data_IF_729704327757
#
_entry.id   IF_729704327757
#
_cell.length_a   1.000
_cell.length_b   1.000
_cell.length_c   1.000
_cell.angle_alpha   90.00
_cell.angle_beta   90.00
_cell.angle_gamma   90.00
#
_symmetry.space_group_name_H-M   'P 1'
#
loop_
_entity.id
_entity.type
_entity.pdbx_description
1 polymer ?
#
# COMPACT_ATOMS: atom_id res chain seq x y z
N UNK A 1 15.27 -1.87 -12.04
CA UNK A 1 14.27 -2.89 -11.33
C UNK A 1 12.75 -2.17 -11.91
N UNK A 2 12.74 -1.23 -13.00
CA UNK A 2 11.69 -0.80 -13.47
C UNK A 2 10.79 -2.03 -14.81
N UNK A 3 11.90 -2.69 -15.48
CA UNK A 3 11.37 -4.00 -16.43
C UNK A 3 10.38 -4.90 -15.76
N UNK A 4 10.81 -4.97 -13.98
CA UNK A 4 10.71 -6.51 -13.28
C UNK A 4 9.25 -6.07 -13.24
N UNK A 5 8.64 -7.84 -13.49
CA UNK A 5 7.34 -8.68 -13.65
C UNK A 5 7.46 -9.14 -12.23
N UNK A 6 6.41 -9.56 -11.72
CA UNK A 6 6.46 -10.29 -10.42
C UNK A 6 6.79 -10.15 -9.15
N UNK A 7 7.23 -11.14 -8.91
CA UNK A 7 7.50 -11.19 -7.12
C UNK A 7 9.33 -11.83 -7.36
N UNK A 8 9.64 -12.05 -5.81
CA UNK A 8 10.80 -12.97 -5.54
C UNK A 8 10.84 -14.45 -6.32
N UNK A 9 9.44 -15.23 -6.43
CA UNK A 9 9.28 -16.63 -6.74
C UNK A 9 9.91 -17.33 -5.76
N UNK A 10 10.27 -16.79 -4.68
CA UNK A 10 10.68 -18.08 -3.44
C UNK A 10 9.39 -18.99 -3.68
N UNK A 11 9.96 -20.22 -2.74
CA UNK A 11 8.96 -21.07 -2.36
C UNK A 11 8.04 -20.29 -1.30
N UNK A 12 6.67 -21.15 -1.17
CA UNK A 12 6.00 -20.40 -0.01
C UNK A 12 6.45 -20.30 0.88
N UNK A 13 7.45 -21.54 1.52
CA UNK A 13 8.07 -22.03 3.08
C UNK A 13 9.20 -20.58 3.13
N UNK A 14 10.01 -20.15 2.33
CA UNK A 14 10.87 -18.94 2.09
C UNK A 14 10.27 -17.94 2.09
N UNK A 15 9.26 -17.72 1.34
CA UNK A 15 8.48 -16.43 1.13
C UNK A 15 7.94 -15.67 2.31
N UNK A 16 7.16 -16.68 3.69
CA UNK A 16 6.47 -16.33 4.36
C UNK A 16 7.75 -15.88 5.51
N UNK A 17 9.05 -16.27 5.47
CA UNK A 17 9.96 -15.60 6.23
C UNK A 17 10.61 -14.13 6.16
N UNK A 18 10.47 -14.04 4.74
CA UNK A 18 10.65 -12.57 4.41
C UNK A 18 9.91 -11.75 5.20
N UNK A 19 10.91 -10.87 5.76
CA UNK A 19 10.56 -9.83 6.69
C UNK A 19 10.88 -8.30 5.78
N UNK A 20 9.93 -7.12 6.48
CA UNK A 20 10.95 -5.54 5.61
C UNK A 20 10.98 -5.71 4.25
N UNK A 21 10.48 -6.43 3.21
CA UNK A 21 10.82 -5.71 1.59
C UNK A 21 9.23 -5.79 1.20
N UNK A 22 10.01 -5.16 0.00
CA UNK A 22 9.03 -4.81 -0.87
C UNK A 22 9.22 -5.77 -2.04
N UNK A 23 7.97 -6.12 -2.79
CA UNK A 23 8.28 -6.86 -4.00
C UNK A 23 9.01 -6.49 -5.11
N UNK A 24 9.97 -6.98 -5.71
CA UNK A 24 10.82 -6.60 -6.94
C UNK A 24 10.41 -5.68 -7.96
N UNK A 25 8.70 -6.07 -8.43
CA UNK A 25 7.85 -5.07 -9.39
C UNK A 25 8.22 -4.09 -8.91
N UNK A 26 8.14 -3.36 -7.74
CA UNK A 26 7.36 -2.03 -6.93
C UNK A 26 8.56 -1.11 -6.64
N UNK A 27 9.92 -2.34 -6.27
CA UNK A 27 11.01 -1.08 -6.22
C UNK A 27 11.45 0.26 -7.02
N UNK A 28 10.93 0.08 -8.43
CA UNK A 28 11.15 1.33 -9.04
C UNK A 28 10.41 2.58 -8.95
N UNK A 29 9.31 1.73 -8.74
CA UNK A 29 7.95 2.81 -8.30
C UNK A 29 8.26 3.38 -6.91
N UNK A 30 8.80 3.27 -5.78
CA UNK A 30 8.75 3.00 -4.69
C UNK A 30 10.08 3.83 -4.52
N UNK A 31 10.92 3.56 -5.58
CA UNK A 31 12.33 4.84 -5.02
C UNK A 31 12.13 5.80 -5.79
N UNK A 32 10.59 6.37 -6.22
CA UNK A 32 10.46 7.70 -7.13
C UNK A 32 9.38 8.43 -6.21
N UNK A 33 9.25 7.84 -4.94
CA UNK A 33 8.38 8.35 -3.20
C UNK A 33 8.96 9.23 -2.50
N UNK A 34 8.78 10.52 -2.20
CA UNK A 34 9.32 11.39 -1.56
C UNK A 34 10.27 11.11 -0.34
N UNK A 35 10.25 9.88 -0.24
CA UNK A 35 11.00 9.08 1.40
C UNK A 35 11.02 7.49 1.03
N UNK A 36 11.55 6.95 -0.04
CA UNK A 36 11.85 5.44 -0.47
C UNK A 36 12.45 5.39 0.70
N UNK A 37 12.16 3.43 0.35
CA UNK A 37 12.46 2.64 1.27
C UNK A 37 14.00 2.12 1.42
N UNK A 38 14.36 1.85 2.48
CA UNK A 38 15.83 1.36 2.89
C UNK A 38 15.95 -0.25 3.55
N UNK A 39 16.46 -0.92 3.01
CA UNK A 39 16.78 -2.10 3.37
C UNK A 39 17.98 -2.13 4.55
N UNK A 40 18.69 -1.27 4.31
CA UNK A 40 20.55 -1.55 4.91
C UNK A 40 20.00 -0.29 6.27
N UNK A 41 19.56 1.12 5.72
CA UNK A 41 19.49 1.95 6.65
C UNK A 41 18.19 1.90 7.59
N UNK A 42 18.17 2.05 8.50
CA UNK A 42 17.15 1.84 9.70
C UNK A 42 16.53 3.32 10.39
N UNK A 43 17.38 4.14 9.77
CA UNK A 43 17.27 5.56 9.88
C UNK A 43 16.81 6.39 9.23
N UNK A 44 16.18 5.96 7.95
CA UNK A 44 15.30 6.14 6.93
C UNK A 44 13.35 6.10 7.70
N UNK A 45 12.84 6.95 8.15
CA UNK A 45 11.20 6.45 8.10
C UNK A 45 10.85 6.07 7.23
N UNK A 46 10.07 4.37 7.72
CA UNK A 46 9.00 3.79 6.83
C UNK A 46 8.10 4.68 6.21
N UNK A 47 7.26 4.24 5.16
CA UNK A 47 6.05 5.00 4.90
C UNK A 47 5.21 4.84 6.36
N UNK A 48 5.21 4.28 6.85
CA UNK A 48 3.48 4.20 8.19
C UNK A 48 4.54 4.72 9.07
N UNK A 49 5.51 5.16 9.35
CA UNK A 49 6.35 6.08 10.42
C UNK A 49 5.88 7.41 10.10
N UNK A 50 5.86 7.55 8.06
CA UNK A 50 5.35 9.13 7.65
C UNK A 50 4.03 9.52 8.19
N UNK A 51 3.20 8.10 7.59
CA UNK A 51 1.70 8.57 7.74
C UNK A 51 1.56 8.70 9.25
N UNK A 52 2.13 8.01 10.44
CA UNK A 52 1.83 8.42 11.62
C UNK A 52 2.07 9.68 12.08
N UNK A 53 3.30 10.18 11.82
CA UNK A 53 3.72 11.75 11.89
C UNK A 53 2.44 12.62 11.38
N UNK A 54 2.16 12.63 10.59
CA UNK A 54 1.47 13.25 9.50
C UNK A 54 0.04 13.08 10.35
N UNK A 55 -0.61 12.23 9.89
CA UNK A 55 -1.95 11.71 10.65
C UNK A 55 -2.16 11.68 11.62
N UNK A 56 -1.40 11.31 12.37
CA UNK A 56 -1.49 10.75 13.98
C UNK A 56 -1.18 9.58 13.73
N UNK A 57 -1.58 8.45 14.99
CA UNK A 57 -1.89 7.17 14.66
C UNK A 57 -2.35 6.61 14.62
N UNK A 58 -2.66 6.53 13.51
CA UNK A 58 -3.52 5.46 12.07
C UNK A 58 -3.73 4.12 13.35
N UNK A 59 -4.05 3.63 14.10
CA UNK A 59 -4.68 2.37 14.76
C UNK A 59 -5.80 1.82 14.09
N UNK A 60 -5.76 1.06 12.99
CA UNK A 60 -6.71 -0.12 12.58
C UNK A 60 -7.69 -0.32 13.67
N UNK A 61 -8.26 0.53 13.88
CA UNK A 61 -9.45 0.13 15.14
C UNK A 61 -9.73 -1.92 14.95
N UNK A 62 -9.26 -2.37 16.33
CA UNK A 62 -9.31 -3.58 16.17
C UNK A 62 -10.64 -4.53 15.91
N UNK A 63 -11.84 -3.61 16.31
CA UNK A 63 -13.25 -3.81 15.55
C UNK A 63 -13.44 -4.05 14.11
N UNK A 64 -12.59 -3.12 13.60
CA UNK A 64 -12.96 -2.44 11.57
C UNK A 64 -11.71 -3.56 11.16
N UNK A 65 -10.36 -4.46 11.72
CA UNK A 65 -9.90 -5.14 11.57
C UNK A 65 -10.32 -6.62 10.62
N UNK A 66 -10.90 -6.43 9.72
CA UNK A 66 -11.48 -7.63 8.55
C UNK A 66 -10.15 -9.16 8.91
N UNK A 67 -8.98 -8.61 9.22
CA UNK A 67 -8.38 -10.12 9.66
C UNK A 67 -7.25 -9.71 11.00
N UNK A 68 -8.03 -10.50 12.18
CA UNK A 68 -7.27 -10.32 13.53
C UNK A 68 -5.52 -10.86 13.43
N UNK A 69 -4.97 -10.96 12.42
CA UNK A 69 -3.64 -11.46 12.02
C UNK A 69 -2.97 -10.62 11.28
N UNK A 70 -3.80 -9.10 10.98
CA UNK A 70 -3.11 -7.88 10.70
C UNK A 70 -2.05 -7.34 10.94
N UNK A 71 -0.68 -7.82 10.65
CA UNK A 71 0.93 -7.42 10.80
C UNK A 71 1.08 -5.76 10.57
N UNK A 72 1.29 -5.15 11.28
CA UNK A 72 1.87 -3.78 10.49
C UNK A 72 3.09 -3.30 10.52
N UNK A 73 4.04 -4.36 10.07
CA UNK A 73 5.14 -4.22 9.74
C UNK A 73 5.87 -3.45 8.69
N UNK A 74 6.76 -3.10 8.37
CA UNK A 74 7.38 -2.59 6.93
C UNK A 74 7.16 -2.95 5.45
N UNK A 75 7.21 -4.59 5.76
CA UNK A 75 6.31 -4.93 4.26
C UNK A 75 4.91 -5.09 4.53
N UNK A 76 4.19 -4.40 5.49
CA UNK A 76 2.88 -3.99 5.98
C UNK A 76 3.07 -2.60 5.64
N UNK A 77 3.12 -1.94 4.74
CA UNK A 77 3.31 -0.42 4.15
C UNK A 77 2.29 -0.12 3.35
N UNK A 78 2.73 -1.76 1.96
CA UNK A 78 1.32 -2.42 0.91
C UNK A 78 0.49 -2.54 1.39
N UNK A 79 0.57 -3.32 2.64
CA UNK A 79 -1.23 -4.22 3.06
C UNK A 79 -1.87 -2.87 3.67
N UNK A 80 -1.30 -2.29 4.58
CA UNK A 80 -1.45 -0.78 5.25
C UNK A 80 -2.59 -0.54 4.45
N UNK A 81 -1.95 0.22 2.77
CA UNK A 81 -2.76 1.14 2.07
C UNK A 81 -3.72 0.16 1.67
N UNK A 82 -3.21 -0.92 1.32
CA UNK A 82 -4.35 -2.13 0.80
C UNK A 82 -5.95 -2.29 1.66
N UNK A 83 -5.32 -2.45 2.81
CA UNK A 83 -6.65 -2.62 3.59
C UNK A 83 -7.14 -1.17 3.54
N UNK A 84 -6.65 0.43 4.05
CA UNK A 84 -7.01 1.51 3.77
C UNK A 84 -8.13 1.75 2.53
N UNK A 85 -7.64 1.57 1.50
CA UNK A 85 -7.70 1.54 0.25
C UNK A 85 -9.58 0.84 -0.07
N UNK A 86 -9.31 -0.62 0.26
CA UNK A 86 -10.57 -1.65 0.49
C UNK A 86 -12.05 -1.32 1.33
N UNK A 87 -11.15 -0.35 2.71
CA UNK A 87 -12.62 0.68 3.28
C UNK A 87 -12.94 1.41 2.67
N UNK A 88 -11.90 2.43 1.70
CA UNK A 88 -12.60 3.53 0.87
C UNK A 88 -13.49 2.90 -0.63
N UNK A 89 -13.19 1.34 -0.59
CA UNK A 89 -14.08 1.00 -1.55
C UNK A 89 -15.82 0.52 -1.02
N UNK A 90 -15.55 -0.11 0.19
CA UNK A 90 -16.68 -0.29 0.31
C UNK A 90 -17.38 1.31 0.84
N UNK A 91 -16.53 2.23 1.56
CA UNK A 91 -17.55 3.49 1.50
C UNK A 91 -17.79 4.05 0.54
N UNK A 92 -17.36 4.03 -1.10
CA UNK A 92 -18.08 4.31 -2.27
C UNK A 92 -18.99 4.07 -2.22
N UNK A 93 -18.97 2.36 -2.53
CA UNK A 93 -19.96 1.56 -2.88
C UNK A 93 -21.27 2.24 -2.18
N UNK A 94 -21.23 2.16 -0.73
CA UNK A 94 -21.88 2.77 0.20
C UNK A 94 -22.75 4.07 -0.22
N UNK A 95 -22.07 4.93 -1.01
CA UNK A 95 -22.06 6.34 -1.73
C UNK A 95 -22.86 5.70 -2.68
N UNK A 96 -23.04 4.70 -3.53
CA UNK A 96 -23.31 4.39 -5.18
C UNK A 96 -21.88 5.22 -5.96
N UNK A 97 -21.20 5.23 -5.47
CA UNK A 97 -20.06 5.42 -7.08
C UNK A 97 -19.12 4.06 -6.65
N UNK A 98 -18.82 3.96 -8.05
CA UNK A 98 -17.76 2.46 -7.98
C UNK A 98 -16.45 3.29 -8.39
N UNK A 99 -15.64 3.50 -7.56
CA UNK A 99 -13.77 3.97 -7.48
C UNK A 99 -13.13 3.67 -8.78
N UNK A 100 -12.41 4.59 -9.49
CA UNK A 100 -11.65 4.72 -10.65
C UNK A 100 -10.30 4.51 -9.88
N UNK A 101 -8.80 4.10 -10.60
CA UNK A 101 -7.69 4.39 -10.27
C UNK A 101 -7.21 5.57 -10.30
N UNK A 102 -7.94 6.83 -10.68
CA UNK A 102 -7.45 8.01 -10.08
C UNK A 102 -8.05 8.16 -8.84
N UNK A 103 -9.19 7.72 -8.24
CA UNK A 103 -9.78 8.09 -7.19
C UNK A 103 -9.03 7.32 -6.15
N UNK A 104 -8.49 5.90 -6.05
CA UNK A 104 -7.89 5.15 -5.37
C UNK A 104 -6.18 6.21 -5.10
N UNK A 105 -5.35 6.67 -6.41
CA UNK A 105 -4.13 7.09 -6.29
C UNK A 105 -4.21 8.58 -5.38
N UNK A 106 -5.41 9.42 -5.75
CA UNK A 106 -5.81 10.49 -4.93
C UNK A 106 -6.15 10.25 -3.41
N UNK A 107 -6.77 8.74 -2.93
CA UNK A 107 -6.58 8.56 -1.77
C UNK A 107 -5.40 7.46 -0.91
N UNK A 108 -4.93 7.11 -1.93
CA UNK A 108 -2.88 6.51 -1.41
C UNK A 108 -2.32 7.79 -1.21
N UNK A 109 -2.16 8.97 -1.88
CA UNK A 109 -1.18 10.27 -1.63
C UNK A 109 -2.09 11.21 -0.51
N UNK A 110 -3.37 11.22 0.06
CA UNK A 110 -4.32 11.37 0.93
C UNK A 110 -3.74 10.86 2.25
N UNK A 111 -3.82 9.63 2.08
CA UNK A 111 -3.31 9.07 3.66
C UNK A 111 -2.02 8.72 3.37
N UNK A 112 -1.19 8.71 2.43
CA UNK A 112 0.96 8.93 2.94
C UNK A 112 1.38 10.55 3.27
N UNK A 113 0.44 11.49 2.26
CA UNK A 113 1.30 12.69 2.40
C UNK A 113 0.41 13.34 3.27
N UNK A 114 -1.07 13.65 3.35
CA UNK A 114 -2.00 14.41 3.78
C UNK A 114 -2.34 15.24 2.75
N UNK A 115 -2.22 14.90 0.79
CA UNK A 115 -2.36 15.80 -0.18
C UNK A 115 -2.72 14.62 -1.19
N UNK A 116 -3.57 15.51 -2.06
CA UNK A 116 -3.97 14.62 -3.42
C UNK A 116 -2.89 14.89 -4.38
N UNK A 117 -2.01 15.89 -4.09
CA UNK A 117 -0.83 16.46 -5.08
C UNK A 117 -0.10 15.38 -6.29
N UNK A 118 -0.66 15.60 -7.68
CA UNK A 118 -0.04 14.27 -8.21
C UNK A 118 1.25 14.11 -8.67
N UNK A 119 2.10 15.43 -8.30
CA UNK A 119 3.92 15.05 -7.80
C UNK A 119 4.66 14.07 -7.03
N UNK A 120 3.47 13.81 -5.80
CA UNK A 120 3.41 12.38 -4.78
C UNK A 120 2.80 11.51 -5.44
N UNK A 121 4.45 10.86 -5.71
CA UNK A 121 4.37 8.95 -6.03
C UNK A 121 3.70 8.44 -4.73
N UNK A 122 3.23 7.12 -4.92
CA UNK A 122 2.94 6.23 -4.19
C UNK A 122 2.84 4.94 -5.14
N UNK A 123 2.77 3.80 -3.94
CA UNK A 123 2.50 2.27 -4.81
C UNK A 123 1.38 1.96 -5.56
N UNK A 124 0.26 2.90 -5.34
CA UNK A 124 -1.16 2.95 -6.06
C UNK A 124 -0.70 3.32 -7.73
N UNK A 125 0.31 4.26 -7.63
CA UNK A 125 1.12 4.76 -9.01
C UNK A 125 1.04 3.45 -10.03
N UNK A 126 1.75 2.27 -9.30
CA UNK A 126 2.46 1.30 -10.46
C UNK A 126 0.85 0.45 -10.67
N UNK A 127 0.46 0.06 -12.02
CA UNK A 127 -0.14 -0.29 -12.82
C UNK A 127 -0.12 -1.66 -12.40
N UNK A 128 0.48 -2.59 -12.06
CA UNK A 128 0.47 -3.95 -11.73
C UNK A 128 -0.19 -3.69 -10.16
N UNK A 129 0.39 -2.89 -9.25
CA UNK A 129 -0.20 -2.98 -8.07
C UNK A 129 -1.81 -2.89 -8.27
N UNK A 130 -2.36 -1.30 -8.82
CA UNK A 130 -3.41 -1.45 -9.05
C UNK A 130 -4.25 -1.99 -9.33
N UNK A 131 -3.71 -2.95 -10.60
CA UNK A 131 -4.68 -3.57 -11.14
C UNK A 131 -5.10 -5.01 -10.57
N UNK A 132 -4.01 -5.47 -9.62
CA UNK A 132 -3.70 -6.33 -8.80
C UNK A 132 -5.13 -6.14 -7.37
N UNK A 133 -4.89 -5.22 -6.58
CA UNK A 133 -5.82 -4.97 -5.93
C UNK A 133 -6.97 -4.67 -6.37
N UNK A 134 -7.55 -3.87 -7.41
CA UNK A 134 -8.54 -3.88 -7.84
C UNK A 134 -9.67 -4.82 -8.24
N UNK A 135 -8.46 -6.46 -8.52
CA UNK A 135 -9.37 -7.75 -8.84
C UNK A 135 -9.42 -8.01 -7.40
N UNK A 136 -8.96 -8.17 -6.65
CA UNK A 136 -9.09 -8.60 -5.13
C UNK A 136 -10.27 -7.84 -4.86
N UNK A 137 -10.18 -6.66 -4.39
CA UNK A 137 -11.21 -5.81 -4.05
C UNK A 137 -12.85 -5.53 -4.59
N UNK A 138 -12.56 -5.21 -5.95
CA UNK A 138 -13.85 -4.99 -6.92
C UNK A 138 -14.02 -6.31 -7.32
N UNK A 139 -13.72 -7.19 -7.18
CA UNK A 139 -14.34 -8.71 -8.09
C UNK A 139 -15.54 -9.01 -6.91
N UNK A 140 -16.45 -8.68 -6.92
CA UNK A 140 -17.34 -10.02 -6.36
C UNK A 140 -17.40 -11.11 -7.49
N UNK A 141 -17.36 -12.31 -7.08
CA UNK A 141 -16.96 -13.53 -7.29
C UNK A 141 -18.89 -13.77 -7.88
#
# INVERSE_FOLDING_TARGET
MAEWKGDHNFEPSIAAQVRNALPPYLLANEALTMVPFSATDPTVPDHFAQIEERNGKTVPDPEQQLDPGFDLTPDSYTKFLAWHLGRFTQQSFASGVFPTNEMFQGEARRLVYGSDDNWEQTIADNEQWIATFRRQHLSKD
#
